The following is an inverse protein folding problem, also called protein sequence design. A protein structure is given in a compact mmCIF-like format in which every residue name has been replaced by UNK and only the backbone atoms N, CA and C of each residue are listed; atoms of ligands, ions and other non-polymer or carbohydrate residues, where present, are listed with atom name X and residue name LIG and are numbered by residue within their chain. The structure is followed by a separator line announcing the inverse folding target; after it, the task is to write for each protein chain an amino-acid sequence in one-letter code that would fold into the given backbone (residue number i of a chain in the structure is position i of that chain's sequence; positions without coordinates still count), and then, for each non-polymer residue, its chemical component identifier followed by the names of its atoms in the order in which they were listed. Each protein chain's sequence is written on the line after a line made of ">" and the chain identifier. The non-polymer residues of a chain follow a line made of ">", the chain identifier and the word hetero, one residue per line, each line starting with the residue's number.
data_IF_025750657770
#
_entry.id   IF_025750657770
#
_cell.length_a   1.000
_cell.length_b   1.000
_cell.length_c   1.000
_cell.angle_alpha   90.00
_cell.angle_beta   90.00
_cell.angle_gamma   90.00
#
_symmetry.space_group_name_H-M   'P 1'
#
loop_
_entity.id
_entity.type
_entity.pdbx_description
1 polymer ?
#
# COMPACT_ATOMS: atom_id res chain seq x y z
N UNK A 1 -13.73 -5.76 5.89
CA UNK A 1 -13.67 -5.10 4.65
C UNK A 1 -14.43 -5.74 3.42
N UNK A 2 -14.93 -4.65 2.54
CA UNK A 2 -15.76 -4.65 1.70
C UNK A 2 -14.60 -4.86 0.34
N UNK A 3 -14.81 -6.01 -0.33
CA UNK A 3 -14.07 -6.19 -1.58
C UNK A 3 -14.31 -5.22 -2.77
N UNK A 4 -15.97 -4.84 -3.07
CA UNK A 4 -16.34 -3.96 -4.16
C UNK A 4 -15.60 -2.29 -3.93
N UNK A 5 -15.90 -2.18 -2.69
CA UNK A 5 -14.80 -1.00 -2.42
C UNK A 5 -13.63 -1.03 -2.50
N UNK A 6 -12.64 -2.00 -2.32
CA UNK A 6 -11.35 -2.11 -2.48
C UNK A 6 -10.86 -1.99 -3.96
N UNK A 7 -12.24 -2.86 -4.94
CA UNK A 7 -12.21 -2.86 -6.34
C UNK A 7 -12.20 -1.48 -7.13
N UNK A 8 -13.52 -0.95 -6.63
CA UNK A 8 -13.61 0.03 -7.35
C UNK A 8 -12.34 1.17 -6.58
N UNK A 9 -11.56 1.46 -5.66
CA UNK A 9 -10.46 2.41 -4.67
C UNK A 9 -9.32 1.99 -6.28
N UNK A 10 -8.76 0.57 -6.48
CA UNK A 10 -8.00 0.43 -6.84
C UNK A 10 -8.29 0.78 -8.63
N UNK A 11 -9.58 0.87 -8.97
CA UNK A 11 -10.11 1.09 -10.62
C UNK A 11 -9.67 2.66 -10.30
N UNK A 12 -10.37 3.00 -9.38
CA UNK A 12 -9.92 4.80 -9.86
C UNK A 12 -8.64 5.08 -8.90
N UNK A 13 -7.26 4.75 -8.39
CA UNK A 13 -6.11 4.61 -8.54
C UNK A 13 -5.13 4.35 -9.89
N UNK A 14 -6.26 3.28 -10.91
CA UNK A 14 -5.04 3.10 -12.17
C UNK A 14 -5.85 4.21 -12.96
N UNK A 15 -7.04 4.83 -12.79
CA UNK A 15 -7.38 5.51 -14.18
C UNK A 15 -6.82 6.76 -13.69
N UNK A 16 -6.64 7.51 -12.66
CA UNK A 16 -5.74 8.48 -12.27
C UNK A 16 -4.54 8.56 -12.71
N UNK A 17 -3.98 7.19 -12.84
CA UNK A 17 -2.32 6.90 -12.91
C UNK A 17 -1.82 7.42 -11.98
N UNK A 18 -2.24 7.10 -10.47
CA UNK A 18 -1.53 7.79 -8.95
C UNK A 18 -0.63 6.32 -9.34
N UNK A 19 1.12 6.98 -9.05
CA UNK A 19 1.84 6.55 -8.45
C UNK A 19 1.58 6.16 -6.99
N UNK A 20 1.40 4.25 -7.13
CA UNK A 20 1.29 3.94 -5.72
C UNK A 20 1.75 2.43 -5.88
N UNK A 21 2.26 1.92 -4.49
CA UNK A 21 2.10 0.23 -4.72
C UNK A 21 1.72 0.14 -3.17
N UNK A 22 0.68 -1.06 -3.69
CA UNK A 22 -0.35 -1.65 -2.39
C UNK A 22 1.25 -2.09 -1.73
N UNK A 23 0.97 -2.18 -0.29
CA UNK A 23 1.68 -2.83 0.45
C UNK A 23 0.92 -3.87 1.72
N UNK A 24 1.59 -4.23 2.74
CA UNK A 24 1.15 -4.88 3.94
C UNK A 24 -0.24 -5.81 3.65
N UNK A 25 -0.75 -6.19 4.48
CA UNK A 25 -1.87 -7.49 4.55
C UNK A 25 -2.71 -7.85 2.89
N UNK A 26 -3.16 -6.62 2.35
CA UNK A 26 -4.19 -6.99 1.17
C UNK A 26 -2.95 -7.29 0.25
N UNK A 27 -1.85 -6.51 0.35
CA UNK A 27 -0.85 -7.43 -0.91
C UNK A 27 -0.63 -8.41 -0.59
N UNK A 28 -0.26 -8.90 0.23
CA UNK A 28 0.29 -10.03 0.88
C UNK A 28 -1.21 -11.07 0.30
N UNK A 29 -2.41 -11.02 0.53
CA UNK A 29 -3.73 -11.60 0.06
C UNK A 29 -3.99 -11.68 -1.54
N UNK A 30 -2.87 -10.84 -1.83
CA UNK A 30 -2.99 -10.87 -3.44
C UNK A 30 -1.91 -11.79 -4.04
N UNK A 31 -0.96 -12.01 -3.21
CA UNK A 31 0.20 -12.95 -3.02
C UNK A 31 -0.59 -14.35 -2.59
N UNK A 32 -1.27 -14.76 -2.42
CA UNK A 32 -2.03 -15.80 -1.99
C UNK A 32 -1.72 -15.95 -0.91
N UNK A 33 -1.37 -15.15 -0.14
CA UNK A 33 -0.73 -15.60 1.39
C UNK A 33 -2.46 -15.27 2.18
N UNK A 34 -2.70 -15.93 3.25
CA UNK A 34 -4.02 -15.47 4.29
C UNK A 34 -3.55 -14.92 5.20
N UNK A 35 -4.00 -13.64 4.59
CA UNK A 35 -3.91 -12.65 6.31
C UNK A 35 -5.08 -11.45 6.61
N UNK A 36 -5.29 -11.89 7.63
CA UNK A 36 -6.77 -10.43 8.11
C UNK A 36 -6.17 -9.65 8.62
N UNK A 37 -6.60 -8.57 7.85
CA UNK A 37 -6.52 -7.11 8.01
C UNK A 37 -7.49 -6.33 7.30
N UNK A 38 -7.31 -5.17 8.41
CA UNK A 38 -8.46 -3.92 8.16
C UNK A 38 -8.14 -2.76 7.49
N UNK A 39 -7.24 -2.94 7.28
CA UNK A 39 -6.18 -1.41 6.92
C UNK A 39 -5.56 -1.85 5.34
N UNK A 40 -5.58 -1.11 4.72
CA UNK A 40 -5.00 -0.94 2.84
C UNK A 40 -3.58 0.10 3.05
N UNK A 41 -2.84 -0.57 2.60
CA UNK A 41 -1.19 -0.04 2.90
C UNK A 41 -1.08 0.52 1.74
N UNK A 42 -0.81 1.65 1.06
CA UNK A 42 -0.58 2.35 -0.03
C UNK A 42 0.94 3.28 -0.15
N UNK A 43 1.74 2.63 -0.23
CA UNK A 43 3.01 3.06 -0.26
C UNK A 43 3.22 4.08 -1.59
N UNK A 44 2.72 5.61 -1.78
CA UNK A 44 2.68 6.19 -2.63
C UNK A 44 3.66 7.41 -2.68
N UNK A 45 4.30 8.02 -4.42
CA UNK A 45 5.18 9.23 -4.53
C UNK A 45 4.51 10.14 -3.86
N UNK A 46 5.67 11.03 -3.09
CA UNK A 46 5.33 12.14 -2.27
C UNK A 46 5.55 13.61 -2.96
N UNK A 47 4.91 13.35 -4.70
CA UNK A 47 5.29 14.19 -5.22
C UNK A 47 3.56 15.26 -5.15
N UNK A 48 3.25 16.53 -5.64
CA UNK A 48 2.11 17.44 -5.63
C UNK A 48 1.26 16.77 -6.60
N UNK A 49 1.71 16.71 -7.35
CA UNK A 49 1.19 15.94 -8.67
C UNK A 49 0.33 14.89 -8.15
N UNK A 50 1.14 13.71 -7.39
CA UNK A 50 0.88 12.61 -7.45
C UNK A 50 -0.40 12.84 -6.39
N UNK A 51 -0.37 13.46 -5.24
CA UNK A 51 -0.76 13.82 -4.19
C UNK A 51 -2.40 14.20 -4.37
N UNK A 52 -2.03 15.51 -5.12
CA UNK A 52 -3.61 15.92 -5.87
C UNK A 52 -4.19 14.59 -6.97
N UNK A 53 -3.70 13.50 -7.34
CA UNK A 53 -4.16 12.64 -8.20
C UNK A 53 -4.58 11.52 -7.22
N UNK A 54 -3.69 11.47 -6.21
CA UNK A 54 -4.54 10.71 -4.95
C UNK A 54 -6.10 10.77 -4.77
N UNK A 55 -6.17 12.01 -4.08
CA UNK A 55 -7.24 13.32 -3.33
C UNK A 55 -7.87 12.83 -4.71
N UNK A 56 -8.04 12.95 -5.80
CA UNK A 56 -8.94 13.12 -6.85
C UNK A 56 -9.45 11.24 -6.90
N UNK A 57 -8.43 10.30 -6.81
CA UNK A 57 -9.36 9.39 -6.48
C UNK A 57 -9.86 8.63 -5.51
N UNK A 58 -9.09 8.81 -4.19
CA UNK A 58 -10.33 8.77 -2.69
C UNK A 58 -11.54 9.59 -2.92
N UNK A 59 -11.34 10.99 -3.82
CA UNK A 59 -12.87 11.38 -3.78
C UNK A 59 -13.96 10.77 -5.00
N UNK A 60 -13.26 10.29 -5.28
CA UNK A 60 -14.41 9.40 -6.08
C UNK A 60 -15.04 8.05 -5.61
N UNK A 61 -14.86 7.77 -4.84
CA UNK A 61 -15.03 6.83 -4.07
C UNK A 61 -15.63 7.25 -2.94
N UNK A 62 -14.66 7.92 -2.09
CA UNK A 62 -15.64 8.59 -1.11
C UNK A 62 -15.72 10.00 -1.03
N UNK A 63 -17.26 10.72 -0.89
CA UNK A 63 -17.84 11.79 -0.94
C UNK A 63 -17.16 12.66 0.25
N UNK A 64 -15.93 12.94 0.72
CA UNK A 64 -15.65 13.44 1.89
C UNK A 64 -14.53 14.75 2.19
N UNK A 65 -14.96 15.66 2.33
CA UNK A 65 -13.95 16.66 2.64
C UNK A 65 -12.89 16.75 3.27
N UNK A 66 -12.43 16.03 4.09
CA UNK A 66 -11.35 15.37 4.97
C UNK A 66 -9.95 15.19 3.61
N UNK A 67 -10.44 14.37 2.87
CA UNK A 67 -9.87 13.87 1.41
C UNK A 67 -8.99 15.46 1.37
N UNK A 68 -9.43 16.06 1.33
CA UNK A 68 -8.07 17.34 0.48
C UNK A 68 -7.63 17.76 1.72
N UNK A 69 -7.47 17.49 2.51
CA UNK A 69 -6.30 17.51 3.85
C UNK A 69 -5.09 16.73 3.56
N UNK A 70 -4.74 15.78 3.26
CA UNK A 70 -4.00 14.94 2.40
C UNK A 70 -3.11 15.95 1.83
N UNK A 71 -1.86 16.29 2.55
CA UNK A 71 -0.78 17.08 1.67
C UNK A 71 0.72 16.44 1.17
N UNK A 72 1.33 16.58 0.07
CA UNK A 72 2.72 15.93 -0.24
C UNK A 72 3.35 16.15 0.72
N UNK A 73 3.03 17.54 1.60
CA UNK A 73 4.62 17.95 3.03
C UNK A 73 4.27 17.37 4.35
N UNK A 74 2.34 16.62 4.68
CA UNK A 74 2.63 15.46 5.42
C UNK A 74 3.00 14.69 5.29
N UNK A 75 3.94 14.16 3.90
CA UNK A 75 4.10 13.24 3.13
C UNK A 75 5.73 12.87 3.38
N UNK A 76 6.71 14.40 3.40
CA UNK A 76 7.88 14.86 2.95
C UNK A 76 8.55 14.45 4.41
N UNK A 77 7.45 13.89 6.20
CA UNK A 77 8.81 13.61 7.16
C UNK A 77 9.39 12.92 6.99
N UNK A 78 9.91 12.05 8.21
CA UNK A 78 10.57 10.85 8.32
C UNK A 78 10.09 9.69 8.57
N UNK A 79 8.82 9.96 9.22
CA UNK A 79 7.65 8.92 9.11
C UNK A 79 6.47 9.71 8.80
N UNK A 80 6.35 9.50 7.33
CA UNK A 80 5.28 10.24 6.49
C UNK A 80 4.04 9.46 6.39
N UNK A 81 3.13 9.43 7.64
CA UNK A 81 1.71 8.13 7.22
C UNK A 81 0.73 9.30 7.41
N UNK A 82 -0.05 8.98 6.58
CA UNK A 82 -1.56 9.54 6.91
C UNK A 82 -2.10 8.78 6.75
N UNK A 83 -3.46 8.74 7.46
CA UNK A 83 -4.56 7.82 7.96
C UNK A 83 -5.93 8.17 7.73
N UNK A 84 -6.11 7.78 6.25
CA UNK A 84 -7.74 8.26 6.33
C UNK A 84 -8.88 6.96 6.63
N UNK A 85 -9.49 7.55 7.10
CA UNK A 85 -10.35 6.61 7.47
C UNK A 85 -11.80 6.91 7.07
N UNK A 86 -12.51 6.97 5.86
CA UNK A 86 -13.72 7.17 4.90
C UNK A 86 -14.74 7.27 6.08
N UNK A 87 -15.91 7.97 6.22
CA UNK A 87 -17.11 7.65 6.68
C UNK A 87 -17.89 6.65 6.72
N UNK A 88 -18.32 6.40 6.05
CA UNK A 88 -19.02 5.12 5.51
C UNK A 88 -18.50 3.46 5.68
N UNK A 89 -17.24 3.12 6.29
CA UNK A 89 -17.09 1.88 6.44
C UNK A 89 -16.14 1.95 6.93
N UNK A 90 -15.55 0.49 7.43
CA UNK A 90 -14.47 0.23 8.38
C UNK A 90 -13.01 0.31 7.48
N UNK A 91 -12.99 0.43 6.59
CA UNK A 91 -11.68 0.21 5.80
C UNK A 91 -11.15 1.95 6.07
N UNK A 92 -9.71 1.38 6.66
CA UNK A 92 -8.34 2.39 6.87
C UNK A 92 -7.87 2.30 5.54
N UNK A 93 -7.60 3.64 5.05
CA UNK A 93 -6.41 3.75 3.94
C UNK A 93 -5.16 3.82 4.93
N UNK A 94 -3.97 3.92 5.07
CA UNK A 94 -2.67 4.40 4.82
C UNK A 94 -1.77 4.55 4.20
N UNK A 95 -1.71 5.81 3.83
CA UNK A 95 -0.63 6.56 2.67
C UNK A 95 0.20 6.78 3.36
N UNK A 96 1.68 5.84 2.79
CA UNK A 96 2.89 5.89 3.27
C UNK A 96 4.02 6.65 2.36
N UNK A 97 4.98 7.28 2.73
CA UNK A 97 5.44 8.07 1.47
C UNK A 97 7.15 7.28 2.01
N UNK A 98 7.64 7.09 2.65
CA UNK A 98 8.98 6.43 3.25
C UNK A 98 8.54 5.61 4.59
N UNK A 99 9.64 4.52 4.73
CA UNK A 99 9.24 3.70 6.17
C UNK A 99 11.39 3.63 6.77
N UNK A 100 10.84 5.05 7.08
CA UNK A 100 12.07 5.48 7.73
C UNK A 100 13.45 5.96 6.36
N UNK A 101 14.63 5.67 7.24
CA UNK A 101 15.44 6.15 6.51
C UNK A 101 15.76 4.63 4.74
N UNK A 102 15.29 3.71 5.15
CA UNK A 102 15.58 2.44 4.62
C UNK A 102 14.51 2.45 2.73
N UNK A 103 13.43 2.88 3.13
CA UNK A 103 12.30 2.65 1.78
C UNK A 103 11.75 3.74 1.79
N UNK A 104 12.10 3.94 0.30
CA UNK A 104 11.54 5.51 -0.89
C UNK A 104 10.49 4.24 -1.74
N UNK A 105 9.72 5.45 -2.59
CA UNK A 105 8.87 4.89 -3.27
C UNK A 105 9.52 4.60 -4.35
N UNK A 106 11.01 4.93 -4.67
CA UNK A 106 11.35 4.26 -5.66
C UNK A 106 12.59 3.33 -5.85
N UNK A 107 12.69 2.79 -4.29
CA UNK A 107 12.97 1.31 -3.67
C UNK A 107 12.07 0.34 -4.20
N UNK A 108 11.02 0.44 -4.31
CA UNK A 108 10.02 -0.49 -4.56
C UNK A 108 9.41 -1.42 -5.61
N UNK A 109 9.98 -2.60 -5.41
CA UNK A 109 9.76 -3.29 -6.59
C UNK A 109 7.87 -3.98 -6.95
N UNK A 110 7.82 -3.15 -8.17
CA UNK A 110 6.45 -3.91 -7.90
C UNK A 110 5.81 -4.62 -9.18
N UNK A 111 5.29 -5.69 -8.63
CA UNK A 111 4.52 -5.89 -10.00
C UNK A 111 3.19 -5.86 -10.12
N UNK A 112 2.73 -5.93 -11.11
CA UNK A 112 1.11 -5.67 -11.34
C UNK A 112 0.14 -7.03 -11.50
N UNK A 113 -0.93 -7.31 -10.26
CA UNK A 113 -2.04 -8.21 -10.10
C UNK A 113 -3.00 -8.09 -10.71
N UNK A 114 -3.93 -8.87 -11.43
CA UNK A 114 -4.96 -8.45 -11.92
C UNK A 114 -6.44 -8.79 -10.81
N UNK A 115 -7.22 -8.37 -9.96
CA UNK A 115 -7.86 -8.61 -9.18
C UNK A 115 -9.61 -8.43 -9.60
N UNK A 116 -10.24 -9.17 -10.31
CA UNK A 116 -11.09 -9.16 -11.07
C UNK A 116 -11.60 -8.39 -11.86
N UNK A 117 -10.31 -8.31 -12.82
CA UNK A 117 -10.19 -7.53 -13.58
C UNK A 117 -9.75 -6.35 -13.72
N UNK A 118 -9.10 -5.89 -12.34
CA UNK A 118 -8.57 -4.29 -11.91
C UNK A 118 -7.22 -4.87 -11.66
N UNK A 119 -6.11 -4.07 -12.61
CA UNK A 119 -4.86 -3.50 -12.39
C UNK A 119 -4.45 -3.03 -10.97
N UNK A 120 -3.70 -3.86 -10.22
CA UNK A 120 -3.48 -3.44 -8.73
C UNK A 120 -1.64 -3.51 -9.04
N UNK A 121 -1.15 -2.48 -8.71
CA UNK A 121 0.41 -2.18 -8.69
C UNK A 121 0.54 -3.22 -6.99
N UNK A 122 1.46 -4.04 -6.84
CA UNK A 122 1.19 -4.76 -5.74
C UNK A 122 2.79 -5.09 -5.26
N UNK A 123 3.63 -4.73 -4.01
CA UNK A 123 4.89 -4.59 -3.70
C UNK A 123 5.17 -6.87 -4.05
N UNK A 124 6.51 -6.62 -4.89
CA UNK A 124 7.01 -7.98 -5.15
C UNK A 124 6.91 -9.05 -3.60
N UNK A 125 6.80 -10.19 -3.77
CA UNK A 125 7.43 -11.28 -2.77
C UNK A 125 8.17 -10.98 -1.93
N UNK A 126 9.49 -10.54 -3.19
CA UNK A 126 10.95 -9.82 -2.81
C UNK A 126 11.08 -8.57 -1.41
N UNK A 127 10.59 -8.05 -1.95
CA UNK A 127 9.95 -6.08 -1.30
C UNK A 127 9.29 -6.67 -0.27
N UNK A 128 8.52 -6.84 -0.24
CA UNK A 128 7.34 -7.48 0.97
C UNK A 128 8.08 -8.41 2.13
N UNK A 129 8.79 -9.28 1.59
CA UNK A 129 9.77 -10.07 2.63
C UNK A 129 11.13 -9.33 3.11
N UNK A 130 11.78 -8.19 2.71
CA UNK A 130 13.15 -7.36 3.16
C UNK A 130 12.38 -6.37 4.10
N UNK A 131 11.10 -5.85 3.89
CA UNK A 131 10.10 -4.61 4.72
C UNK A 131 9.59 -5.75 5.54
N UNK A 132 9.21 -6.74 6.01
CA UNK A 132 8.52 -6.79 6.70
C UNK A 132 9.73 -7.67 7.73
N UNK A 133 10.63 -8.02 7.41
CA UNK A 133 11.77 -8.49 8.10
C UNK A 133 12.85 -7.47 8.80
N UNK A 134 12.70 -6.48 8.38
CA UNK A 134 13.20 -5.45 8.64
C UNK A 134 12.04 -4.41 10.26
N UNK A 135 10.93 -5.13 10.71
CA UNK A 135 10.48 -4.67 11.52
C UNK A 135 10.42 -5.15 12.41
N UNK A 136 10.50 -5.25 14.01
CA UNK A 136 10.12 -5.23 14.96
C UNK A 136 9.06 -6.35 15.60
N UNK A 137 7.69 -5.64 14.88
CA UNK A 137 6.54 -6.23 14.63
C UNK A 137 6.18 -8.01 14.42
N UNK A 138 6.14 -8.81 16.17
CA UNK A 138 6.09 -10.40 15.44
C UNK A 138 5.61 -10.73 14.87
N UNK A 139 4.29 -10.07 14.14
CA UNK A 139 3.16 -10.53 12.88
C UNK A 139 3.70 -9.99 11.42
N UNK A 140 4.57 -9.60 11.34
CA UNK A 140 5.22 -8.83 10.10
C UNK A 140 6.50 -9.64 10.13
N UNK A 141 7.33 -10.09 11.46
CA UNK A 141 8.43 -11.14 11.50
C UNK A 141 7.67 -12.79 11.09
N UNK A 142 6.48 -13.08 10.91
CA UNK A 142 5.96 -14.54 10.87
C UNK A 142 5.23 -14.35 9.17
N UNK A 143 5.06 -13.07 8.58
CA UNK A 143 4.68 -12.91 7.53
C UNK A 143 6.07 -12.97 6.66
N UNK A 144 6.95 -12.71 7.25
CA UNK A 144 8.25 -12.61 5.94
C UNK A 144 8.84 -13.87 6.05
N UNK A 145 8.69 -15.18 7.20
CA UNK A 145 9.14 -16.02 7.05
C UNK A 145 8.19 -16.99 6.21
N UNK A 146 6.81 -16.79 6.44
CA UNK A 146 5.85 -17.26 5.34
C UNK A 146 6.13 -17.13 3.88
N UNK A 147 6.14 -15.35 3.46
CA UNK A 147 6.81 -15.40 2.12
C UNK A 147 8.03 -15.76 1.85
N UNK A 148 9.17 -16.07 2.72
CA UNK A 148 10.41 -16.93 2.36
C UNK A 148 9.96 -18.57 2.06
N UNK A 149 9.27 -19.41 2.89
CA UNK A 149 9.11 -20.24 2.08
C UNK A 149 7.90 -20.63 1.06
N UNK A 150 6.84 -19.69 1.36
CA UNK A 150 6.23 -19.89 -0.10
C UNK A 150 6.76 -19.40 -1.85
N UNK A 151 7.48 -18.43 -1.78
CA UNK A 151 7.99 -17.92 -2.87
C UNK A 151 9.74 -18.32 -3.34
N UNK A 152 10.50 -19.37 -2.00
CA UNK A 152 11.90 -19.37 -1.78
C UNK A 152 12.54 -18.80 -1.93
N UNK A 153 12.25 -18.08 -0.95
CA UNK A 153 13.29 -16.50 -0.96
C UNK A 153 14.61 -16.68 -0.24
N UNK A 154 15.78 -16.20 -1.26
CA UNK A 154 17.31 -16.34 -0.29
C UNK A 154 17.07 -14.44 0.15
N UNK A 155 17.91 -14.84 1.45
CA UNK A 155 18.74 -13.60 1.83
C UNK A 155 20.02 -12.91 1.13
N UNK A 156 19.58 -11.61 0.62
CA UNK A 156 20.66 -11.48 -0.49
C UNK A 156 21.70 -11.37 0.38
N UNK A 157 22.56 -12.48 -0.64
CA UNK A 157 24.04 -12.54 -0.13
C UNK A 157 24.92 -10.77 -0.07
N UNK A 158 25.18 -10.98 1.25
CA UNK A 158 25.73 -9.91 2.03
C UNK A 158 26.99 -10.34 1.99
#
# INVERSE_FOLDING_TARGET
>A
MDVDVLLRLFRELHQRQVAYVLVGGVALGLLGLIRATEDVDLFVKPDEENIRRLREALGAVWNDPEIEKISASDLAGEYPVVRYGPPDGDLVVDILASLGTSWRFEDIEALVVFWEGVPVRVATPQTMYRMKKATSRPIDQADALVLKEKFGLEDDAG
#
